data_IF_826976849681
#
_entry.id   IF_826976849681
#
_cell.length_a   1.000
_cell.length_b   1.000
_cell.length_c   1.000
_cell.angle_alpha   90.00
_cell.angle_beta   90.00
_cell.angle_gamma   90.00
#
_symmetry.space_group_name_H-M   'P 1'
#
loop_
_entity.id
_entity.type
_entity.pdbx_description
1 polymer ?
#
# COMPACT_ATOMS: atom_id res chain seq x y z
N UNK A 1 -16.08 65.50 -20.29
CA UNK A 1 -15.75 66.23 -21.02
C UNK A 1 -13.73 66.01 -21.64
N UNK A 2 -13.85 65.70 -22.49
CA UNK A 2 -12.66 65.77 -23.34
C UNK A 2 -11.82 66.97 -23.09
N UNK A 3 -10.55 66.56 -23.15
CA UNK A 3 -9.28 67.18 -24.40
C UNK A 3 -8.34 67.80 -23.91
N UNK A 4 -7.12 68.18 -24.06
CA UNK A 4 -5.90 67.74 -24.99
C UNK A 4 -5.15 68.38 -24.17
N UNK A 5 -3.31 67.69 -24.82
CA UNK A 5 -2.50 68.00 -24.88
C UNK A 5 -1.25 69.26 -25.27
N UNK A 6 -0.32 69.67 -25.51
CA UNK A 6 1.00 69.26 -25.68
C UNK A 6 2.14 70.26 -25.45
N UNK A 7 3.19 69.41 -25.29
CA UNK A 7 4.65 70.29 -25.77
C UNK A 7 5.84 69.95 -24.57
N UNK A 8 6.69 69.33 -24.90
CA UNK A 8 8.08 69.60 -26.02
C UNK A 8 8.85 70.29 -24.80
N UNK A 9 10.47 69.73 -25.11
CA UNK A 9 11.18 69.53 -25.55
C UNK A 9 12.51 69.20 -25.02
N UNK A 10 13.42 68.08 -25.42
CA UNK A 10 15.01 68.01 -25.80
C UNK A 10 15.84 68.27 -24.33
N UNK A 11 16.43 67.12 -24.32
CA UNK A 11 18.12 66.99 -24.21
C UNK A 11 18.62 65.61 -24.43
N UNK A 12 19.30 65.10 -25.25
CA UNK A 12 20.00 63.79 -25.20
C UNK A 12 21.44 64.37 -24.95
N UNK A 13 21.88 63.40 -23.73
CA UNK A 13 23.53 63.15 -24.09
C UNK A 13 23.72 61.42 -24.02
N UNK A 14 24.15 60.83 -25.05
CA UNK A 14 24.94 59.78 -25.02
C UNK A 14 25.94 59.81 -24.45
N UNK A 15 26.40 58.45 -23.05
CA UNK A 15 27.50 58.40 -23.18
C UNK A 15 27.53 56.94 -23.53
N UNK A 16 28.49 56.27 -24.29
CA UNK A 16 28.87 55.29 -24.26
C UNK A 16 30.11 54.35 -23.31
N UNK A 17 29.97 53.37 -22.91
CA UNK A 17 31.15 52.04 -22.80
C UNK A 17 30.84 50.97 -22.04
N UNK A 18 30.96 50.16 -22.14
CA UNK A 18 29.84 49.22 -21.45
C UNK A 18 30.63 48.66 -20.19
N UNK A 19 30.02 48.21 -19.15
CA UNK A 19 30.88 47.13 -18.17
C UNK A 19 29.47 45.71 -18.52
N UNK A 20 29.95 44.53 -18.99
CA UNK A 20 29.38 43.37 -19.04
C UNK A 20 28.58 43.34 -17.81
N UNK A 21 27.56 43.45 -17.64
CA UNK A 21 26.98 42.19 -16.57
C UNK A 21 26.65 41.19 -17.31
N UNK A 22 27.27 40.27 -16.78
CA UNK A 22 26.86 38.67 -17.52
C UNK A 22 26.01 38.49 -17.57
N UNK A 23 24.87 38.61 -18.23
CA UNK A 23 23.33 38.13 -18.57
C UNK A 23 23.77 35.95 -18.11
N UNK A 24 23.65 36.05 -16.83
CA UNK A 24 23.46 34.51 -16.63
C UNK A 24 22.11 34.36 -17.27
N UNK A 25 22.13 33.83 -18.31
CA UNK A 25 21.12 32.55 -19.27
C UNK A 25 20.02 32.28 -17.64
N UNK A 26 18.72 33.06 -17.59
CA UNK A 26 18.21 32.43 -16.73
C UNK A 26 17.96 31.25 -17.36
N UNK A 27 17.34 30.46 -16.73
CA UNK A 27 17.75 29.05 -16.49
C UNK A 27 15.85 29.53 -16.90
N UNK A 28 15.50 28.99 -18.26
CA UNK A 28 13.95 29.01 -18.80
C UNK A 28 13.55 27.45 -17.37
N UNK A 29 12.67 27.37 -16.74
CA UNK A 29 12.39 26.58 -15.91
C UNK A 29 11.64 25.54 -17.13
N UNK A 30 12.15 24.51 -17.71
CA UNK A 30 11.83 23.68 -18.58
C UNK A 30 10.84 23.47 -18.33
N UNK A 31 9.67 23.73 -18.47
CA UNK A 31 7.96 23.24 -18.25
C UNK A 31 8.47 21.42 -17.78
N UNK A 32 8.26 21.04 -17.09
CA UNK A 32 8.43 19.52 -16.99
C UNK A 32 7.43 19.05 -18.40
N UNK A 33 8.34 18.11 -18.93
CA UNK A 33 7.53 17.94 -20.57
C UNK A 33 7.51 16.05 -19.19
N UNK A 34 6.28 15.96 -19.63
CA UNK A 34 5.23 15.43 -18.74
C UNK A 34 4.83 14.61 -19.60
N UNK A 35 5.85 13.38 -20.48
CA UNK A 35 5.88 12.70 -21.30
C UNK A 35 4.96 11.49 -20.85
N UNK A 36 3.64 11.33 -21.94
CA UNK A 36 3.21 10.20 -21.28
C UNK A 36 2.84 9.31 -22.94
N UNK A 37 4.10 8.78 -22.96
CA UNK A 37 4.50 8.16 -24.69
C UNK A 37 3.61 7.03 -25.00
N UNK A 38 3.23 6.49 -23.84
CA UNK A 38 2.41 4.90 -23.94
C UNK A 38 0.47 5.36 -24.18
N UNK A 39 0.28 6.83 -23.48
CA UNK A 39 -1.16 7.51 -23.95
C UNK A 39 -1.94 6.31 -22.75
N UNK A 40 -1.36 6.23 -21.76
CA UNK A 40 -2.30 5.71 -20.81
C UNK A 40 -3.06 5.93 -19.49
N UNK A 41 -2.96 7.55 -19.91
CA UNK A 41 -3.19 8.46 -19.05
C UNK A 41 -2.15 9.17 -17.66
N UNK A 42 -0.86 7.97 -17.91
CA UNK A 42 0.01 8.24 -16.54
C UNK A 42 1.21 9.13 -17.03
N UNK A 43 1.38 10.30 -16.63
CA UNK A 43 3.23 10.62 -17.01
C UNK A 43 4.02 9.17 -16.86
N UNK A 44 4.92 9.38 -17.85
CA UNK A 44 6.12 8.43 -17.72
C UNK A 44 6.90 8.44 -16.79
N UNK A 45 7.31 9.68 -16.33
CA UNK A 45 7.98 10.20 -14.84
C UNK A 45 7.53 9.30 -13.46
N UNK A 46 5.99 9.54 -13.85
CA UNK A 46 5.27 8.60 -12.24
C UNK A 46 5.61 6.99 -12.87
N UNK A 47 5.61 6.70 -13.84
CA UNK A 47 5.70 5.01 -13.83
C UNK A 47 7.26 4.78 -13.45
N UNK A 48 8.04 5.60 -13.90
CA UNK A 48 9.19 5.47 -13.82
C UNK A 48 9.93 5.30 -12.08
N UNK A 49 9.24 6.61 -11.73
CA UNK A 49 9.65 6.67 -10.11
C UNK A 49 9.10 5.28 -9.21
N UNK A 50 7.94 4.62 -10.03
CA UNK A 50 7.28 3.43 -8.89
C UNK A 50 7.66 2.23 -9.81
N UNK A 51 8.30 3.20 -10.91
CA UNK A 51 9.00 1.22 -11.31
C UNK A 51 7.78 0.11 -11.86
N UNK A 52 6.70 0.86 -12.67
CA UNK A 52 5.87 0.07 -13.12
C UNK A 52 5.68 -0.39 -14.68
N UNK A 53 6.56 0.00 -15.50
CA UNK A 53 7.08 0.27 -17.05
C UNK A 53 6.27 1.21 -17.95
N UNK A 54 6.60 1.06 -18.88
CA UNK A 54 5.69 1.94 -19.90
C UNK A 54 4.87 1.49 -20.61
N UNK A 55 4.20 0.88 -20.56
CA UNK A 55 3.50 -0.29 -21.22
C UNK A 55 2.22 0.28 -21.33
N UNK A 56 1.60 0.32 -22.36
CA UNK A 56 -0.10 0.59 -22.23
C UNK A 56 -0.92 0.53 -21.29
N UNK A 57 -0.76 -1.10 -20.88
CA UNK A 57 -1.55 -1.26 -19.94
C UNK A 57 -1.43 -1.21 -18.46
N UNK A 58 -0.23 -0.54 -18.11
CA UNK A 58 0.33 -0.14 -17.02
C UNK A 58 -0.68 0.58 -16.01
N UNK A 59 -1.34 1.83 -16.45
CA UNK A 59 -2.40 2.48 -15.99
C UNK A 59 -3.50 1.69 -15.62
N UNK A 60 -3.91 0.39 -15.86
CA UNK A 60 -5.12 -0.42 -15.67
C UNK A 60 -4.59 -1.35 -14.75
N UNK A 61 -3.59 -1.73 -14.40
CA UNK A 61 -2.62 -2.95 -13.05
C UNK A 61 -3.31 -2.02 -11.86
N UNK A 62 -3.05 -3.55 -11.49
CA UNK A 62 -3.23 -2.82 -9.71
C UNK A 62 -1.83 -3.56 -8.87
N UNK A 63 -0.82 -3.13 -9.00
CA UNK A 63 0.04 -3.11 -8.68
C UNK A 63 0.33 -3.94 -7.40
N UNK A 64 -0.02 -3.18 -6.26
CA UNK A 64 0.17 -3.82 -4.63
C UNK A 64 -1.14 -4.69 -4.15
N UNK A 65 -2.31 -4.54 -4.96
CA UNK A 65 -3.54 -5.47 -5.04
C UNK A 65 -4.60 -4.91 -3.67
N UNK A 66 -4.37 -3.59 -3.65
CA UNK A 66 -5.35 -3.19 -2.69
C UNK A 66 -6.98 -2.94 -3.45
N UNK A 67 -6.79 -2.69 -4.50
CA UNK A 67 -7.87 -2.65 -5.38
C UNK A 67 -7.93 -1.67 -6.33
N UNK A 68 -7.43 -1.14 -6.53
CA UNK A 68 -7.06 0.28 -7.18
C UNK A 68 -6.18 -0.32 -8.32
N UNK A 69 -6.49 0.49 -9.50
CA UNK A 69 -5.57 0.60 -10.41
C UNK A 69 -4.32 1.76 -10.63
N UNK A 70 -3.29 1.65 -11.26
CA UNK A 70 -2.45 2.71 -11.02
C UNK A 70 -2.66 3.99 -11.17
N UNK A 71 -3.89 3.96 -12.20
CA UNK A 71 -4.37 5.53 -12.63
C UNK A 71 -4.75 6.01 -11.46
N UNK A 72 -5.69 5.31 -10.76
CA UNK A 72 -6.78 5.84 -9.60
C UNK A 72 -5.91 6.02 -8.91
N UNK A 73 -4.69 5.45 -8.50
CA UNK A 73 -3.76 6.06 -7.04
C UNK A 73 -2.89 7.13 -7.78
N UNK A 74 -2.98 7.13 -8.82
CA UNK A 74 -2.49 8.44 -9.34
C UNK A 74 -3.06 9.66 -9.53
N UNK A 75 -4.55 9.10 -9.64
CA UNK A 75 -5.49 11.02 -9.63
C UNK A 75 -5.72 10.97 -8.24
N UNK A 76 -5.55 9.66 -7.20
CA UNK A 76 -5.41 10.02 -5.39
C UNK A 76 -4.51 10.75 -5.05
N UNK A 77 -3.47 10.33 -5.67
CA UNK A 77 -1.81 11.02 -5.14
C UNK A 77 -1.33 9.77 -4.23
N UNK A 78 -2.03 8.55 -4.63
CA UNK A 78 -1.33 7.45 -3.60
C UNK A 78 0.15 6.94 -4.02
N UNK A 79 0.22 6.22 -3.08
CA UNK A 79 1.70 5.30 -4.05
C UNK A 79 1.18 3.81 -4.45
N UNK A 80 1.69 3.63 -5.87
CA UNK A 80 1.33 2.34 -6.41
C UNK A 80 1.92 0.99 -6.01
N UNK A 81 2.94 1.15 -4.95
CA UNK A 81 3.84 0.17 -4.18
C UNK A 81 3.54 -0.51 -3.15
N UNK A 82 2.27 0.18 -2.28
CA UNK A 82 1.82 0.59 -1.14
C UNK A 82 0.35 0.34 -1.07
N UNK A 83 0.07 -0.95 -0.63
CA UNK A 83 -1.47 -1.39 -0.30
C UNK A 83 -2.06 -0.23 0.75
N UNK A 84 -1.43 0.56 1.02
CA UNK A 84 -1.94 1.17 2.20
C UNK A 84 -0.57 2.33 2.63
N UNK A 85 -1.25 3.70 1.36
CA UNK A 85 -0.11 4.64 1.58
C UNK A 85 0.45 5.52 2.61
N UNK A 86 -0.78 5.58 3.36
CA UNK A 86 -0.54 6.81 4.97
C UNK A 86 0.04 6.17 6.02
N UNK A 87 -0.26 4.80 5.58
CA UNK A 87 -0.09 3.75 7.50
C UNK A 87 -1.11 3.78 8.07
N UNK A 88 -2.14 4.39 7.97
CA UNK A 88 -3.30 4.50 9.05
C UNK A 88 -3.88 2.81 9.25
N UNK A 89 -3.49 1.97 8.57
CA UNK A 89 -3.86 0.64 8.31
C UNK A 89 -5.47 0.37 7.97
N UNK A 90 -5.92 1.44 6.78
CA UNK A 90 -7.23 1.22 5.78
C UNK A 90 -6.08 1.07 4.42
N UNK A 91 -6.69 0.39 3.83
CA UNK A 91 -6.21 0.42 2.35
C UNK A 91 -6.60 1.18 1.88
N UNK A 92 -5.47 1.58 1.16
CA UNK A 92 -5.80 2.52 0.02
C UNK A 92 -7.35 2.41 -0.45
N UNK A 93 -7.47 1.12 -1.14
CA UNK A 93 -8.56 0.89 -1.94
C UNK A 93 -10.47 1.06 -1.35
N UNK A 94 -9.71 0.82 0.62
CA UNK A 94 -10.49 0.83 0.94
C UNK A 94 -10.65 2.22 1.79
N UNK A 95 -10.46 3.17 1.38
CA UNK A 95 -10.46 4.65 2.13
C UNK A 95 -11.42 5.34 1.83
N UNK A 96 -12.55 6.06 2.43
CA UNK A 96 -13.59 6.70 1.70
C UNK A 96 -12.73 8.69 1.79
N UNK A 97 -11.85 8.25 0.20
CA UNK A 97 -10.89 9.80 0.06
C UNK A 97 -12.26 10.99 0.16
N UNK A 98 -13.03 11.38 -0.74
CA UNK A 98 -14.33 12.48 -0.95
C UNK A 98 -14.96 12.51 0.61
N UNK A 99 -15.39 11.44 1.46
CA UNK A 99 -16.23 11.47 2.33
C UNK A 99 -17.94 11.63 2.47
N UNK A 100 -17.95 10.74 1.50
CA UNK A 100 -19.59 10.40 0.92
C UNK A 100 -19.84 9.26 1.09
N UNK A 101 -19.34 8.10 1.74
CA UNK A 101 -20.03 7.18 2.23
C UNK A 101 -19.63 5.72 1.36
N UNK A 102 -18.74 5.80 0.50
CA UNK A 102 -18.20 4.73 -0.49
C UNK A 102 -16.91 4.57 -0.21
N UNK A 103 -16.43 3.70 -0.56
CA UNK A 103 -14.60 3.09 -0.50
C UNK A 103 -14.59 3.92 -1.84
N UNK A 104 -12.87 4.01 -2.09
CA UNK A 104 -12.29 4.30 -3.19
C UNK A 104 -12.77 3.07 -4.21
N UNK A 105 -12.25 1.99 -4.37
CA UNK A 105 -12.93 0.85 -4.77
C UNK A 105 -14.19 0.17 -4.98
N UNK A 106 -15.13 0.49 -4.18
CA UNK A 106 -16.62 0.67 -4.49
C UNK A 106 -17.18 1.49 -5.44
N UNK A 107 -16.45 2.81 -5.22
CA UNK A 107 -16.76 3.71 -6.34
C UNK A 107 -16.44 3.35 -7.84
N UNK A 108 -15.02 2.84 -7.79
CA UNK A 108 -14.41 2.36 -8.99
C UNK A 108 -15.51 1.57 -9.50
N UNK A 109 -16.22 0.48 -8.96
CA UNK A 109 -16.83 -1.04 -9.10
C UNK A 109 -18.16 0.33 -9.95
N UNK A 110 -18.71 1.06 -9.22
CA UNK A 110 -20.12 2.05 -9.67
C UNK A 110 -19.81 2.65 -10.56
N UNK A 111 -18.65 3.26 -11.30
CA UNK A 111 -18.11 4.21 -12.46
C UNK A 111 -18.32 5.57 -11.52
N UNK A 112 -17.72 5.87 -10.15
CA UNK A 112 -18.24 7.17 -9.59
C UNK A 112 -16.58 7.25 -9.56
N UNK A 113 -16.49 9.01 -9.14
CA UNK A 113 -15.11 9.12 -9.23
C UNK A 113 -14.52 9.57 -7.38
N UNK A 114 -13.34 8.58 -6.74
CA UNK A 114 -13.14 8.33 -5.55
C UNK A 114 -12.83 10.20 -4.78
N UNK A 115 -12.33 10.93 -6.29
CA UNK A 115 -11.96 12.40 -5.54
C UNK A 115 -13.41 13.21 -5.32
N UNK A 116 -14.24 12.55 -5.95
CA UNK A 116 -15.34 13.66 -5.94
C UNK A 116 -17.11 13.23 -5.64
N UNK A 117 -17.10 13.73 -4.49
CA UNK A 117 -17.72 13.09 -3.65
C UNK A 117 -19.54 13.38 -4.17
N UNK A 118 -19.71 13.84 -5.65
CA UNK A 118 -20.90 13.69 -6.24
C UNK A 118 -20.66 14.08 -7.74
N UNK A 119 -20.48 13.05 -8.16
CA UNK A 119 -19.65 12.56 -9.50
C UNK A 119 -20.20 13.22 -10.56
N UNK A 120 -21.90 13.03 -10.98
CA UNK A 120 -22.57 13.63 -11.85
C UNK A 120 -23.23 15.08 -11.55
N UNK A 121 -22.40 15.79 -9.99
CA UNK A 121 -23.08 16.87 -9.86
C UNK A 121 -24.57 17.36 -9.87
N UNK A 122 -25.43 16.34 -9.49
CA UNK A 122 -27.05 16.50 -8.90
C UNK A 122 -26.95 16.65 -7.84
N UNK A 123 -26.43 17.26 -7.01
CA UNK A 123 -26.35 17.66 -5.53
C UNK A 123 -26.97 16.40 -4.80
N UNK A 124 -26.81 15.14 -5.29
CA UNK A 124 -26.94 13.92 -3.96
C UNK A 124 -25.46 13.26 -4.02
N UNK A 125 -24.67 12.94 -2.33
CA UNK A 125 -23.56 12.28 -2.79
C UNK A 125 -24.00 10.95 -3.41
N UNK A 126 -22.59 10.36 -4.13
CA UNK A 126 -22.66 9.10 -4.82
C UNK A 126 -23.05 8.24 -3.60
N UNK A 127 -22.17 8.08 -2.54
CA UNK A 127 -22.74 7.57 -1.41
C UNK A 127 -24.22 7.16 -0.62
N UNK A 128 -25.05 8.72 -0.93
CA UNK A 128 -26.12 8.75 -0.31
C UNK A 128 -27.21 8.43 -1.69
N UNK A 129 -26.92 8.42 -3.08
CA UNK A 129 -27.89 8.08 -4.24
C UNK A 129 -28.30 6.38 -3.48
N UNK A 130 -29.90 7.10 -3.98
CA UNK A 130 -30.91 5.42 -4.06
C UNK A 130 -30.55 5.29 -5.42
N UNK A 131 -30.28 4.99 -6.84
CA UNK A 131 -30.62 4.62 -7.67
C UNK A 131 -29.77 3.78 -8.10
N UNK A 132 -30.01 2.43 -8.45
CA UNK A 132 -29.55 1.45 -9.23
C UNK A 132 -28.26 0.97 -8.46
N UNK A 133 -27.37 0.53 -8.66
CA UNK A 133 -26.10 -0.22 -7.91
C UNK A 133 -25.19 0.52 -6.43
N UNK A 134 -25.49 1.96 -6.62
CA UNK A 134 -24.77 2.62 -5.25
C UNK A 134 -25.83 2.15 -4.35
N UNK A 135 -26.88 2.11 -3.89
CA UNK A 135 -27.84 1.68 -3.46
C UNK A 135 -27.37 0.23 -2.00
N UNK A 136 -26.91 -0.34 -3.66
CA UNK A 136 -26.54 -1.92 -3.02
C UNK A 136 -24.95 -1.98 -2.68
N UNK A 137 -24.34 -0.36 -2.53
CA UNK A 137 -22.73 -0.80 -2.68
C UNK A 137 -22.44 -1.02 -1.51
N UNK A 138 -22.87 -0.87 -0.48
CA UNK A 138 -22.69 -1.22 1.35
C UNK A 138 -22.85 -2.54 1.41
N UNK A 139 -23.93 -3.09 0.92
CA UNK A 139 -24.57 -4.28 1.05
C UNK A 139 -23.70 -5.72 0.94
N UNK A 140 -23.71 -6.55 2.56
CA UNK A 140 -22.66 -7.96 2.14
C UNK A 140 -23.60 -8.57 1.40
N UNK A 141 -23.40 -9.08 0.21
CA UNK A 141 -23.58 -10.12 -0.78
C UNK A 141 -23.36 -11.76 -0.43
N UNK A 142 -22.21 -11.99 0.16
CA UNK A 142 -21.25 -12.93 0.66
C UNK A 142 -20.45 -12.62 1.82
N UNK A 143 -20.61 -13.39 2.84
CA UNK A 143 -19.28 -13.69 4.04
C UNK A 143 -19.41 -15.43 3.87
N UNK A 144 -18.15 -15.83 3.94
CA UNK A 144 -17.48 -16.77 4.23
C UNK A 144 -16.76 -16.53 5.71
N UNK A 145 -16.96 -17.14 6.93
CA UNK A 145 -16.13 -17.03 8.17
C UNK A 145 -15.81 -18.45 9.09
N UNK A 146 -14.55 -18.65 8.86
CA UNK A 146 -14.13 -19.83 9.56
C UNK A 146 -13.28 -19.82 10.76
N UNK A 147 -13.62 -20.05 11.73
CA UNK A 147 -12.52 -20.04 12.94
C UNK A 147 -12.22 -21.11 13.53
N UNK A 148 -11.47 -21.38 14.24
CA UNK A 148 -10.57 -22.31 14.68
C UNK A 148 -10.01 -22.01 16.50
N UNK A 149 -10.30 -22.65 17.39
CA UNK A 149 -10.45 -22.40 18.80
C UNK A 149 -8.71 -22.89 19.03
N UNK A 150 -8.05 -22.73 20.25
CA UNK A 150 -7.35 -23.24 20.70
C UNK A 150 -7.60 -24.85 21.40
N UNK A 151 -8.88 -24.91 21.99
CA UNK A 151 -9.11 -26.45 21.68
C UNK A 151 -9.57 -26.95 20.89
N UNK A 152 -9.73 -26.93 19.41
CA UNK A 152 -9.74 -27.45 18.39
C UNK A 152 -11.45 -27.44 17.93
N UNK A 153 -12.11 -26.57 18.38
CA UNK A 153 -13.40 -26.59 18.05
C UNK A 153 -13.43 -25.74 17.19
N UNK A 154 -14.63 -25.44 16.24
CA UNK A 154 -14.80 -24.84 14.84
C UNK A 154 -15.87 -24.03 14.74
N UNK A 155 -15.59 -22.06 14.18
CA UNK A 155 -17.10 -21.83 14.02
C UNK A 155 -16.90 -22.04 12.68
N UNK A 156 -17.66 -21.98 11.92
CA UNK A 156 -17.94 -22.34 10.42
C UNK A 156 -19.58 -21.37 10.16
N UNK A 157 -19.16 -20.26 9.23
CA UNK A 157 -20.53 -19.14 8.83
C UNK A 157 -20.28 -19.16 7.88
N UNK A 158 -21.64 -19.38 6.94
CA UNK A 158 -22.08 -18.75 5.24
C UNK A 158 -22.81 -17.84 5.38
N UNK A 159 -23.03 -16.85 4.92
CA UNK A 159 -23.94 -15.87 4.66
C UNK A 159 -23.89 -15.65 3.00
N UNK A 160 -25.15 -15.68 2.35
CA UNK A 160 -25.71 -15.16 1.25
C UNK A 160 -26.54 -14.39 1.31
N UNK A 161 -26.68 -13.39 0.19
CA UNK A 161 -27.82 -12.38 0.51
C UNK A 161 -28.31 -11.66 -1.28
N UNK A 162 -29.75 -11.69 -1.43
CA UNK A 162 -30.00 -11.31 -2.52
C UNK A 162 -30.84 -10.30 -2.69
N UNK A 163 -31.75 -9.31 -3.25
CA UNK A 163 -32.70 -8.91 -3.55
C UNK A 163 -34.16 -9.72 -2.80
N UNK A 164 -34.22 -10.61 -3.20
CA UNK A 164 -35.28 -11.77 -2.89
C UNK A 164 -35.59 -12.32 -1.77
N UNK A 165 -33.96 -12.64 -1.34
CA UNK A 165 -33.89 -13.24 0.37
C UNK A 165 -32.51 -13.76 0.54
N UNK A 166 -32.23 -13.83 1.73
CA UNK A 166 -31.02 -13.98 2.47
C UNK A 166 -31.19 -15.57 3.46
N UNK A 167 -29.90 -16.09 3.42
CA UNK A 167 -29.22 -17.21 3.70
C UNK A 167 -28.36 -17.16 4.68
N UNK A 168 -28.32 -17.52 5.93
CA UNK A 168 -27.58 -17.85 6.98
C UNK A 168 -27.39 -18.89 7.24
N UNK A 169 -26.69 -19.61 7.01
CA UNK A 169 -25.80 -21.34 8.07
C UNK A 169 -24.82 -20.81 8.44
N UNK A 170 -24.93 -21.66 9.92
CA UNK A 170 -23.94 -21.04 10.68
C UNK A 170 -23.83 -22.98 11.40
N UNK A 171 -22.77 -23.40 11.65
CA UNK A 171 -22.32 -24.56 12.35
C UNK A 171 -21.16 -24.12 13.64
N UNK A 172 -21.23 -24.00 15.02
CA UNK A 172 -20.76 -24.02 16.02
C UNK A 172 -20.38 -25.09 16.38
N UNK A 173 -19.27 -24.86 17.32
CA UNK A 173 -18.82 -26.88 17.85
C UNK A 173 -18.36 -25.55 19.26
N UNK A 174 -18.46 -24.33 19.55
CA UNK A 174 -18.06 -24.16 20.99
C UNK A 174 -19.63 -24.14 21.33
N UNK A 175 -20.65 -23.52 20.81
CA UNK A 175 -22.11 -23.33 21.26
C UNK A 175 -21.78 -22.14 21.96
N UNK A 176 -21.27 -21.27 21.88
CA UNK A 176 -21.45 -19.78 22.52
C UNK A 176 -21.62 -18.84 21.26
N UNK A 177 -21.99 -19.31 20.28
CA UNK A 177 -22.00 -18.12 19.02
C UNK A 177 -23.24 -18.40 18.68
N UNK A 178 -24.18 -17.41 18.45
CA UNK A 178 -25.52 -17.23 18.10
C UNK A 178 -25.27 -16.30 16.43
N UNK A 179 -26.85 -17.00 16.30
CA UNK A 179 -26.80 -16.44 14.46
C UNK A 179 -27.05 -14.68 14.79
N UNK A 180 -27.32 -13.99 15.96
CA UNK A 180 -27.44 -12.53 16.65
C UNK A 180 -26.09 -12.38 16.56
N UNK A 181 -25.30 -12.93 16.53
CA UNK A 181 -23.85 -12.29 16.62
C UNK A 181 -23.15 -12.15 15.07
N UNK A 182 -23.57 -12.99 14.93
CA UNK A 182 -22.96 -12.94 13.22
C UNK A 182 -24.28 -11.99 12.35
N UNK A 183 -25.26 -11.75 12.62
CA UNK A 183 -25.90 -10.65 11.99
C UNK A 183 -25.44 -9.40 12.63
N UNK A 184 -24.70 -8.85 13.14
CA UNK A 184 -24.41 -8.14 14.40
C UNK A 184 -23.14 -7.61 13.22
N UNK A 185 -22.23 -8.68 13.66
CA UNK A 185 -20.89 -8.44 12.68
C UNK A 185 -21.22 -7.89 11.04
N UNK A 186 -22.31 -8.55 10.61
CA UNK A 186 -22.69 -7.92 9.21
C UNK A 186 -22.89 -6.59 9.24
N UNK A 187 -24.22 -6.17 9.70
CA UNK A 187 -24.45 -4.85 10.15
C UNK A 187 -23.30 -3.54 10.54
N UNK A 188 -22.19 -4.21 11.07
CA UNK A 188 -20.97 -3.50 11.63
C UNK A 188 -20.43 -3.33 9.99
N UNK A 189 -20.10 -4.81 9.48
CA UNK A 189 -19.32 -4.44 8.20
C UNK A 189 -20.33 -3.56 7.47
N UNK A 190 -21.23 -3.65 7.05
CA UNK A 190 -22.08 -2.73 6.17
C UNK A 190 -21.76 -0.87 6.56
N UNK A 191 -22.36 -0.95 7.89
CA UNK A 191 -22.19 0.42 8.31
C UNK A 191 -20.95 0.92 8.08
N UNK A 192 -20.00 0.63 8.09
CA UNK A 192 -18.34 1.36 8.17
C UNK A 192 -17.48 0.44 7.05
N UNK A 193 -18.12 0.54 6.37
CA UNK A 193 -17.26 -0.31 4.43
C UNK A 193 -15.73 -0.40 4.63
N UNK A 194 -15.05 0.61 5.68
CA UNK A 194 -13.68 1.31 5.57
C UNK A 194 -13.41 0.62 6.98
N UNK A 195 -13.74 0.02 7.68
CA UNK A 195 -12.73 -0.36 9.05
C UNK A 195 -12.03 -1.45 8.58
N UNK A 196 -10.95 -0.95 9.58
CA UNK A 196 -9.25 -1.42 9.35
C UNK A 196 -9.37 -3.19 9.74
N UNK A 197 -8.58 -3.61 9.12
CA UNK A 197 -8.57 -5.48 9.55
C UNK A 197 -8.28 -5.79 11.04
N UNK A 198 -7.19 -4.74 11.59
CA UNK A 198 -7.62 -5.43 13.49
C UNK A 198 -9.07 -4.62 13.91
N UNK A 199 -9.91 -3.69 13.54
CA UNK A 199 -11.23 -3.58 13.48
C UNK A 199 -12.32 -4.34 13.56
N UNK A 200 -11.89 -5.15 12.08
CA UNK A 200 -12.85 -6.41 12.10
C UNK A 200 -12.20 -7.62 12.63
N UNK A 201 -10.91 -8.26 13.29
CA UNK A 201 -10.88 -9.07 14.25
C UNK A 201 -11.28 -8.39 15.46
N UNK A 202 -10.94 -7.37 15.87
CA UNK A 202 -12.06 -7.28 17.27
C UNK A 202 -13.13 -7.43 17.16
N UNK A 203 -14.02 -6.46 16.56
CA UNK A 203 -15.53 -7.10 16.37
C UNK A 203 -15.93 -8.76 16.60
N UNK A 204 -14.94 -9.42 15.86
CA UNK A 204 -15.32 -10.85 15.76
C UNK A 204 -15.06 -11.21 17.29
N UNK A 205 -13.64 -10.81 17.45
CA UNK A 205 -13.24 -11.26 18.97
C UNK A 205 -14.42 -11.03 20.00
N UNK A 206 -14.79 -9.93 19.97
CA UNK A 206 -15.82 -9.20 20.54
C UNK A 206 -17.29 -10.03 20.97
N UNK A 207 -17.43 -10.16 19.70
CA UNK A 207 -19.45 -10.75 19.47
C UNK A 207 -19.11 -12.16 19.26
N UNK A 208 -18.16 -13.08 19.46
CA UNK A 208 -17.50 -14.23 19.45
C UNK A 208 -17.13 -15.04 20.49
N UNK A 209 -17.03 -13.88 21.71
CA UNK A 209 -16.17 -14.07 22.79
C UNK A 209 -15.07 -15.08 23.05
N UNK A 210 -14.20 -14.25 22.01
CA UNK A 210 -12.73 -15.35 21.64
C UNK A 210 -11.81 -15.23 22.32
N UNK A 211 -11.53 -15.44 23.64
CA UNK A 211 -10.79 -14.95 24.31
C UNK A 211 -9.21 -15.79 24.64
N UNK A 212 -9.36 -17.00 23.63
CA UNK A 212 -8.30 -18.22 23.94
C UNK A 212 -7.82 -17.46 22.15
N UNK A 213 -6.43 -17.82 21.95
CA UNK A 213 -5.95 -17.79 21.23
C UNK A 213 -6.75 -18.53 19.90
N UNK A 214 -6.48 -17.78 18.76
CA UNK A 214 -7.73 -18.62 17.35
C UNK A 214 -6.80 -18.43 16.37
N UNK A 215 -7.45 -18.99 14.99
CA UNK A 215 -7.29 -19.28 13.90
C UNK A 215 -8.79 -18.95 13.10
N UNK A 216 -8.44 -17.42 12.50
CA UNK A 216 -9.58 -17.24 11.51
C UNK A 216 -9.28 -16.87 9.93
N UNK A 217 -10.26 -17.20 9.50
CA UNK A 217 -10.24 -17.07 7.90
C UNK A 217 -11.73 -15.92 7.81
N UNK A 218 -11.48 -15.05 6.89
CA UNK A 218 -12.56 -14.23 6.59
C UNK A 218 -12.25 -14.07 5.25
N UNK A 219 -13.65 -14.53 4.31
CA UNK A 219 -14.14 -13.40 3.36
C UNK A 219 -15.01 -12.88 2.80
N UNK A 220 -15.32 -11.71 2.13
CA UNK A 220 -16.72 -11.26 2.60
C UNK A 220 -16.53 -10.28 0.73
N UNK A 221 -17.85 -10.10 0.63
CA UNK A 221 -18.36 -9.46 -0.64
C UNK A 221 -19.14 -8.46 -0.86
N UNK A 222 -18.93 -6.98 -1.14
CA UNK A 222 -20.25 -5.96 -1.20
C UNK A 222 -21.03 -6.51 -2.25
N UNK A 223 -21.84 -5.73 -2.48
CA UNK A 223 -22.84 -4.95 -3.73
C UNK A 223 -22.11 -4.70 -4.87
N UNK A 224 -21.20 -3.51 -4.63
CA UNK A 224 -20.47 -3.18 -5.42
C UNK A 224 -19.42 -4.11 -6.07
N UNK A 225 -19.49 -5.42 -5.82
CA UNK A 225 -18.42 -5.90 -6.36
C UNK A 225 -17.12 -5.94 -5.76
N UNK A 226 -16.92 -5.22 -4.85
CA UNK A 226 -15.71 -5.37 -4.01
C UNK A 226 -15.53 -6.70 -3.23
N UNK A 227 -14.13 -7.22 -2.45
CA UNK A 227 -14.03 -8.34 -2.10
C UNK A 227 -12.73 -8.29 -1.41
N UNK A 228 -13.43 -8.09 -0.06
CA UNK A 228 -11.86 -8.44 1.35
C UNK A 228 -12.04 -9.87 1.71
N UNK A 229 -10.75 -9.86 1.90
CA UNK A 229 -10.16 -11.31 2.52
C UNK A 229 -9.26 -11.29 3.88
N UNK A 230 -9.27 -11.78 5.00
CA UNK A 230 -8.65 -11.80 6.17
C UNK A 230 -7.71 -13.00 6.57
N UNK A 231 -7.19 -12.94 6.88
CA UNK A 231 -6.61 -14.58 7.86
C UNK A 231 -5.90 -13.72 8.81
N UNK A 232 -6.20 -13.98 10.14
CA UNK A 232 -5.23 -14.47 11.46
C UNK A 232 -4.91 -15.45 12.07
N UNK A 233 -3.82 -15.41 12.69
CA UNK A 233 -3.47 -16.60 13.39
C UNK A 233 -2.73 -16.29 14.72
N UNK A 234 -3.30 -15.92 16.14
CA UNK A 234 -3.13 -15.87 17.07
C UNK A 234 -2.70 -17.09 17.66
N UNK A 235 -1.59 -17.04 18.30
CA UNK A 235 -1.07 -18.08 18.94
C UNK A 235 -1.03 -18.20 20.40
N UNK A 236 -0.88 -18.91 21.03
CA UNK A 236 -0.75 -18.93 22.44
C UNK A 236 1.03 -18.01 22.83
N UNK A 237 1.15 -16.94 23.53
CA UNK A 237 2.16 -16.44 23.72
C UNK A 237 2.99 -17.45 24.51
N UNK A 238 4.13 -18.30 24.15
CA UNK A 238 4.73 -18.62 24.99
C UNK A 238 5.53 -17.57 25.57
N UNK A 239 5.77 -17.20 26.94
CA UNK A 239 6.04 -15.68 27.49
C UNK A 239 7.67 -16.00 26.52
N UNK A 240 8.21 -14.78 25.93
CA UNK A 240 9.84 -14.53 25.79
C UNK A 240 10.29 -14.72 27.77
N UNK A 241 10.35 -15.68 27.89
CA UNK A 241 12.02 -15.87 28.90
C UNK A 241 13.02 -14.46 28.78
N UNK A 242 12.62 -13.38 29.56
CA UNK A 242 14.07 -12.50 29.04
C UNK A 242 15.09 -12.93 29.23
N UNK A 243 15.99 -13.13 28.11
CA UNK A 243 17.38 -13.57 28.30
C UNK A 243 18.28 -12.48 29.65
N UNK A 244 18.25 -13.74 31.06
CA UNK A 244 18.90 -12.79 31.84
C UNK A 244 20.39 -12.64 31.23
N UNK A 245 20.78 -11.33 31.52
CA UNK A 245 22.03 -10.70 31.31
C UNK A 245 22.92 -12.01 31.73
N UNK A 246 23.92 -12.81 31.00
CA UNK A 246 24.82 -13.48 31.32
C UNK A 246 26.18 -13.06 32.13
N UNK A 247 25.48 -12.82 33.54
CA UNK A 247 26.91 -12.13 34.79
C UNK A 247 28.13 -13.19 34.10
N UNK A 248 28.80 -12.63 33.58
CA UNK A 248 30.67 -13.10 33.12
C UNK A 248 31.08 -12.49 34.78
N UNK A 249 31.39 -13.44 35.77
CA UNK A 249 31.88 -13.21 36.95
C UNK A 249 33.47 -14.36 36.44
N UNK A 250 34.24 -12.98 36.45
CA UNK A 250 35.94 -13.06 36.06
C UNK A 250 36.40 -13.06 37.97
N UNK A 251 36.79 -14.40 38.37
CA UNK A 251 36.92 -14.32 39.68
C UNK A 251 38.26 -15.21 39.11
N UNK A 252 39.74 -14.55 39.87
CA UNK A 252 40.87 -15.52 40.20
C UNK A 252 42.01 -16.48 39.52
N UNK A 253 43.04 -16.30 39.52
CA UNK A 253 43.66 -15.62 40.68
C UNK A 253 45.16 -16.20 39.93
N UNK A 254 46.76 -14.95 40.24
CA UNK A 254 47.82 -15.61 40.65
C UNK A 254 48.58 -16.35 38.97
N UNK A 255 49.82 -15.80 38.63
CA UNK A 255 50.80 -15.01 39.04
C UNK A 255 51.97 -15.19 39.08
N UNK A 256 53.20 -14.96 37.85
CA UNK A 256 54.45 -15.15 38.15
C UNK A 256 55.45 -14.71 36.98
N UNK A 257 56.16 -13.51 37.22
CA UNK A 257 57.21 -13.46 36.45
C UNK A 257 58.10 -13.96 35.36
N UNK A 258 58.95 -13.55 34.45
CA UNK A 258 60.01 -13.28 34.16
C UNK A 258 60.43 -13.08 32.65
N UNK A 259 61.06 -11.96 32.66
CA UNK A 259 62.52 -11.95 31.93
C UNK A 259 62.58 -13.04 30.48
N UNK A 260 63.50 -12.46 29.31
CA UNK A 260 64.22 -12.98 28.41
C UNK A 260 63.64 -12.49 26.79
N UNK A 261 65.13 -11.90 26.20
CA UNK A 261 66.09 -12.07 25.01
C UNK A 261 65.79 -13.29 24.51
N UNK A 262 65.32 -13.25 23.02
CA UNK A 262 66.36 -12.84 21.95
C UNK A 262 65.84 -13.45 20.70
N UNK A 263 66.83 -12.60 19.88
CA UNK A 263 66.76 -12.94 18.18
C UNK A 263 66.84 -14.07 17.01
N UNK A 264 66.37 -13.98 16.20
CA UNK A 264 67.04 -14.85 14.76
C UNK A 264 65.75 -16.02 14.59
N UNK A 265 65.62 -16.22 13.14
CA UNK A 265 66.58 -16.01 12.09
C UNK A 265 65.35 -16.00 10.62
N UNK A 266 65.94 -15.50 9.80
CA UNK A 266 66.09 -15.49 8.23
C UNK A 266 64.52 -15.46 7.23
N UNK A 267 64.57 -15.41 6.04
CA UNK A 267 64.56 -15.25 4.79
C UNK A 267 64.57 -16.22 3.82
N UNK A 268 64.55 -16.24 3.07
CA UNK A 268 63.97 -17.06 1.78
C UNK A 268 62.89 -17.26 1.39
N UNK A 269 62.63 -16.47 0.37
CA UNK A 269 62.86 -16.02 -1.08
C UNK A 269 61.83 -16.73 -2.21
N UNK A 270 61.69 -15.87 -2.91
CA UNK A 270 61.29 -16.13 -4.54
C UNK A 270 60.27 -17.04 -4.95
N UNK A 271 59.45 -16.19 -5.81
CA UNK A 271 58.91 -16.83 -7.55
C UNK A 271 58.32 -18.13 -7.70
N UNK A 272 57.60 -18.32 -8.51
CA UNK A 272 58.09 -18.40 -9.91
C UNK A 272 55.94 -18.11 -10.74
N UNK A 273 56.19 -17.30 -11.40
CA UNK A 273 55.22 -17.26 -12.86
C UNK A 273 54.84 -18.60 -13.72
N UNK A 274 53.58 -19.08 -13.85
CA UNK A 274 53.31 -20.03 -15.01
C UNK A 274 52.00 -19.68 -15.64
N UNK A 275 51.76 -18.86 -16.87
CA UNK A 275 51.03 -19.27 -18.09
C UNK A 275 50.73 -20.43 -18.91
N UNK A 276 50.15 -21.11 -19.43
CA UNK A 276 50.20 -21.48 -20.37
C UNK A 276 48.39 -21.79 -21.43
N UNK A 277 48.35 -20.92 -22.21
CA UNK A 277 47.23 -21.42 -23.42
C UNK A 277 47.51 -22.28 -23.48
N UNK A 278 45.78 -22.84 -24.25
CA UNK A 278 45.58 -24.11 -25.65
C UNK A 278 43.91 -24.20 -25.25
N UNK A 279 43.03 -24.23 -26.41
CA UNK A 279 43.08 -24.87 -27.54
C UNK A 279 42.25 -25.53 -28.16
N UNK A 280 41.63 -25.35 -29.49
CA UNK A 280 40.71 -25.97 -30.28
C UNK A 280 39.31 -25.78 -30.40
N UNK A 281 38.97 -24.61 -31.68
CA UNK A 281 38.37 -24.81 -32.66
C UNK A 281 36.95 -26.19 -33.15
N UNK A 282 36.19 -26.12 -33.54
CA UNK A 282 35.98 -25.95 -34.59
C UNK A 282 34.65 -27.42 -34.99
N UNK A 283 33.05 -27.02 -35.34
CA UNK A 283 32.46 -27.58 -35.77
C UNK A 283 31.48 -27.06 -36.68
N UNK A 284 31.74 -26.34 -37.92
CA UNK A 284 30.24 -25.76 -39.02
C UNK A 284 30.22 -26.57 -39.65
N UNK A 285 28.91 -27.22 -40.65
CA UNK A 285 28.60 -27.23 -41.88
C UNK A 285 27.58 -28.66 -41.67
N UNK A 286 26.33 -28.43 -41.59
CA UNK A 286 25.18 -29.01 -42.79
C UNK A 286 24.47 -28.21 -42.66
#
# INVERSE_FOLDING_TARGET
>A
MKRMLVGCLAAALLFSSGWATAEAKGKQQSKPKWADKNKDGIPDDWELKYKLGLGKNVANQDKDRDGLTNRVEYNLRLNPTKTDTDKDKILDGDEDTDRDGLTNSAEVALGTKPEDADSDNDRVKDGAEKKGKTKLANVIQKLELRIKTAANQTIKVDYHWSERHSHLHMKDQTGEVTTNDVQSLINDLQASPSLSNDEVIAKIQTLFSLDTPFRLELEWKYGSGRARKLSVKQDEDKGENAGQPGDDQDDDDQGHDQDGHDQNHDQDDDDYDGGNVGGDDGNSSE
#
